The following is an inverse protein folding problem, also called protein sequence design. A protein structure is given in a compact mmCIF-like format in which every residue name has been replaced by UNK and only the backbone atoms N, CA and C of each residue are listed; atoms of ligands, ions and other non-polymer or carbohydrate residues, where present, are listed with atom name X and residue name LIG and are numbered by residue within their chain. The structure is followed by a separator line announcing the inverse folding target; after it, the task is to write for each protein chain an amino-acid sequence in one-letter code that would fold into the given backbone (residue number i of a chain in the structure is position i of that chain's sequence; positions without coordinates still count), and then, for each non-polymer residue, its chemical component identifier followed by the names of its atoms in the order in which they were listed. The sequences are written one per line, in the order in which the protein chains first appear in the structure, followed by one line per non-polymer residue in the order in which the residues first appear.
data_IF_389194420763
#
_entry.id   IF_389194420763
#
_cell.length_a   1.000
_cell.length_b   1.000
_cell.length_c   1.000
_cell.angle_alpha   90.00
_cell.angle_beta   90.00
_cell.angle_gamma   90.00
#
_symmetry.space_group_name_H-M   'P 1'
#
loop_
_entity.id
_entity.type
_entity.pdbx_description
1 polymer ?
#
# COMPACT_ATOMS: atom_id res chain seq x y z
N UNK A 1 -9.15 -7.52 21.41
CA UNK A 1 -9.82 -6.38 22.46
C UNK A 1 -10.76 -5.56 21.45
N UNK A 2 -10.61 -5.19 20.30
CA UNK A 2 -10.85 -4.18 19.55
C UNK A 2 -12.26 -5.15 18.53
N UNK A 3 -12.39 -6.54 18.93
CA UNK A 3 -13.05 -7.77 17.83
C UNK A 3 -14.34 -7.55 18.50
N UNK A 4 -13.91 -7.62 20.16
CA UNK A 4 -14.64 -8.15 21.13
C UNK A 4 -15.74 -7.55 21.49
N UNK A 5 -15.13 -6.06 21.59
CA UNK A 5 -15.78 -4.49 22.20
C UNK A 5 -17.15 -4.34 20.78
N UNK A 6 -16.20 -4.37 19.54
CA UNK A 6 -17.41 -4.19 18.42
C UNK A 6 -18.78 -5.79 17.79
N UNK A 7 -18.17 -6.89 18.56
CA UNK A 7 -18.82 -7.50 18.56
C UNK A 7 -20.04 -7.57 19.69
N UNK A 8 -19.49 -6.63 20.72
CA UNK A 8 -20.64 -6.63 21.94
C UNK A 8 -21.72 -5.39 21.59
N UNK A 9 -20.70 -4.37 20.62
CA UNK A 9 -22.05 -3.15 20.22
C UNK A 9 -22.52 -3.84 19.12
N UNK A 10 -22.30 -4.40 18.18
CA UNK A 10 -23.36 -4.86 17.03
C UNK A 10 -24.47 -5.91 17.83
N UNK A 11 -24.24 -6.49 19.04
CA UNK A 11 -25.29 -7.19 19.54
C UNK A 11 -26.11 -6.18 20.34
N UNK A 12 -25.72 -5.15 20.68
CA UNK A 12 -26.56 -4.18 21.72
C UNK A 12 -27.69 -3.55 20.81
N UNK A 13 -26.75 -3.30 19.81
CA UNK A 13 -27.24 -2.66 18.50
C UNK A 13 -28.50 -3.76 17.72
N UNK A 14 -28.06 -4.82 17.79
CA UNK A 14 -28.96 -5.52 16.67
C UNK A 14 -30.42 -6.15 18.02
N UNK A 15 -30.21 -6.00 19.03
CA UNK A 15 -31.13 -5.84 19.88
C UNK A 15 -32.18 -4.51 20.08
N UNK A 16 -31.91 -3.32 19.52
CA UNK A 16 -32.44 -2.24 19.63
C UNK A 16 -33.71 -2.22 18.73
N UNK A 17 -35.01 -1.88 19.06
CA UNK A 17 -36.16 -2.42 17.73
C UNK A 17 -35.88 -1.22 16.67
N UNK A 18 -35.26 -0.53 16.78
CA UNK A 18 -35.06 0.55 15.72
C UNK A 18 -33.45 0.47 15.13
N UNK A 19 -32.91 -0.51 14.75
CA UNK A 19 -31.60 -0.32 14.63
C UNK A 19 -31.42 0.00 13.12
N UNK A 20 -29.90 0.49 13.16
CA UNK A 20 -29.40 0.90 11.73
C UNK A 20 -29.31 -0.33 10.84
N UNK A 21 -29.84 -1.79 10.82
CA UNK A 21 -29.73 -2.79 9.71
C UNK A 21 -31.36 -2.65 9.74
N UNK A 22 -32.79 -2.46 10.41
CA UNK A 22 -33.73 -1.77 9.93
C UNK A 22 -34.48 -0.84 9.33
N UNK A 23 -33.54 0.23 9.20
CA UNK A 23 -33.97 0.97 8.75
C UNK A 23 -33.43 1.56 7.32
N UNK A 24 -32.84 0.85 6.31
CA UNK A 24 -32.62 0.58 5.38
C UNK A 24 -33.34 -0.42 4.73
N UNK A 25 -34.69 0.42 4.43
CA UNK A 25 -36.05 -0.83 3.78
C UNK A 25 -35.33 -2.03 2.99
N UNK A 26 -36.26 -2.84 3.25
CA UNK A 26 -36.48 -4.45 2.95
C UNK A 26 -34.73 -4.74 2.01
N UNK A 27 -33.72 -4.74 2.82
CA UNK A 27 -32.24 -5.50 2.75
C UNK A 27 -32.51 -6.65 3.47
N UNK A 28 -33.61 -7.14 3.79
CA UNK A 28 -33.91 -8.69 4.71
C UNK A 28 -33.59 -9.66 3.10
N UNK A 29 -33.44 -9.45 1.78
CA UNK A 29 -33.11 -10.14 0.84
C UNK A 29 -31.86 -10.69 0.79
N UNK A 30 -30.93 -9.83 0.93
CA UNK A 30 -29.44 -10.29 0.66
C UNK A 30 -28.84 -11.13 2.00
N UNK A 31 -28.85 -12.45 0.60
CA UNK A 31 -28.89 -13.66 1.56
C UNK A 31 -27.47 -14.51 1.71
N UNK A 32 -25.88 -13.07 1.31
CA UNK A 32 -24.55 -13.09 1.66
C UNK A 32 -24.52 -12.25 2.80
N UNK A 33 -24.04 -12.66 3.79
CA UNK A 33 -23.22 -12.60 5.03
C UNK A 33 -22.02 -11.54 4.46
N UNK A 34 -21.77 -10.06 4.88
CA UNK A 34 -20.54 -9.89 4.77
C UNK A 34 -19.30 -10.81 5.82
N UNK A 35 -18.02 -10.68 5.53
CA UNK A 35 -16.71 -10.63 6.86
C UNK A 35 -16.53 -9.27 7.01
N UNK A 36 -15.57 -9.49 8.16
CA UNK A 36 -14.97 -8.19 8.63
C UNK A 36 -13.84 -9.06 9.51
N UNK A 37 -12.61 -8.53 8.16
CA UNK A 37 -11.56 -9.00 9.43
C UNK A 37 -10.87 -7.85 9.48
N UNK A 38 -10.48 -8.21 11.11
CA UNK A 38 -9.85 -7.06 11.62
C UNK A 38 -8.12 -7.42 12.21
N UNK A 39 -7.23 -6.86 11.48
CA UNK A 39 -5.80 -7.07 11.59
C UNK A 39 -5.17 -5.89 12.65
N UNK A 40 -3.97 -6.50 13.39
CA UNK A 40 -3.25 -5.39 13.98
C UNK A 40 -1.86 -5.13 13.04
N UNK A 41 -1.33 -3.83 13.09
CA UNK A 41 -0.34 -3.81 12.04
C UNK A 41 1.26 -4.43 12.62
N UNK A 42 1.28 -5.15 13.52
CA UNK A 42 1.92 -5.75 13.53
C UNK A 42 2.01 -7.44 12.99
N UNK A 43 0.79 -7.61 12.08
CA UNK A 43 0.66 -8.94 10.97
C UNK A 43 1.66 -8.62 10.10
N UNK A 44 1.91 -7.51 9.65
CA UNK A 44 2.73 -7.66 8.48
C UNK A 44 3.40 -6.40 8.68
N UNK A 45 4.81 -6.36 9.68
CA UNK A 45 5.76 -4.96 9.62
C UNK A 45 6.22 -4.50 8.33
N UNK A 46 7.07 -5.36 7.47
CA UNK A 46 7.46 -5.03 5.87
C UNK A 46 6.61 -4.36 5.11
N UNK A 47 5.40 -4.38 5.07
CA UNK A 47 4.87 -3.74 4.04
C UNK A 47 4.21 -1.95 5.00
N UNK A 48 4.58 -1.98 5.91
CA UNK A 48 4.33 -0.55 6.14
C UNK A 48 5.53 -0.04 6.15
N UNK A 49 7.03 -0.49 6.04
CA UNK A 49 7.91 0.29 5.72
C UNK A 49 8.82 -0.37 4.44
N UNK A 50 8.32 -0.94 3.72
CA UNK A 50 8.97 -0.94 2.41
C UNK A 50 9.04 0.11 1.08
N UNK A 51 10.19 0.35 0.87
CA UNK A 51 9.64 1.07 -0.75
C UNK A 51 8.65 0.52 -1.83
N UNK A 52 7.86 0.94 -2.39
CA UNK A 52 6.73 0.33 -3.09
C UNK A 52 7.54 1.24 -4.41
N UNK A 53 7.13 0.83 -5.81
CA UNK A 53 7.33 1.87 -6.79
C UNK A 53 6.31 1.96 -7.76
N UNK A 54 4.86 1.53 -7.65
CA UNK A 54 3.56 1.70 -8.24
C UNK A 54 3.47 3.85 -7.61
N UNK A 55 2.99 3.67 -8.87
CA UNK A 55 2.32 5.18 -9.15
C UNK A 55 1.83 5.56 -7.37
N UNK A 56 0.81 4.98 -6.90
CA UNK A 56 -0.40 5.80 -6.11
C UNK A 56 0.77 5.65 -4.51
N UNK A 57 1.31 4.03 -4.27
CA UNK A 57 2.19 4.06 -2.91
C UNK A 57 3.51 5.20 -2.96
N UNK A 58 4.06 5.46 -4.35
CA UNK A 58 5.24 6.18 -4.58
C UNK A 58 4.66 7.57 -4.32
N UNK A 59 3.79 7.88 -5.04
CA UNK A 59 3.20 9.56 -4.82
C UNK A 59 3.08 9.33 -3.08
N UNK A 60 2.31 8.86 -2.48
CA UNK A 60 2.09 8.76 -0.86
C UNK A 60 3.52 8.99 -0.53
N UNK A 61 4.54 8.11 -0.45
CA UNK A 61 5.38 7.97 0.27
C UNK A 61 6.52 8.72 0.28
N UNK A 62 6.69 9.65 -1.07
CA UNK A 62 7.64 10.61 -1.65
C UNK A 62 7.21 11.78 -1.42
N UNK A 63 6.26 12.49 -2.10
CA UNK A 63 5.27 13.56 -2.10
C UNK A 63 4.23 13.93 -1.05
N UNK A 64 4.14 13.05 -0.33
CA UNK A 64 2.97 13.34 1.11
C UNK A 64 1.47 13.84 0.76
N UNK A 65 1.03 12.43 0.04
CA UNK A 65 -0.34 12.73 -0.35
C UNK A 65 -1.03 12.58 0.64
N UNK A 66 -2.22 13.87 0.98
CA UNK A 66 -2.98 13.94 2.18
C UNK A 66 -4.13 14.51 1.45
N UNK A 67 -5.04 13.79 2.27
CA UNK A 67 -6.69 13.90 1.94
C UNK A 67 -6.54 14.38 0.21
N UNK A 68 -6.11 13.57 -0.26
CA UNK A 68 -6.07 13.83 -2.05
C UNK A 68 -5.38 14.56 -2.40
N UNK A 69 -4.65 15.38 -1.79
CA UNK A 69 -3.73 16.75 -2.13
C UNK A 69 -2.54 16.55 -1.80
N UNK A 70 -1.52 16.75 -3.03
CA UNK A 70 -0.17 17.06 -3.00
C UNK A 70 0.61 18.27 -3.08
N UNK A 71 1.71 18.72 -2.76
CA UNK A 71 2.07 19.71 -3.06
C UNK A 71 3.66 19.80 -3.84
N UNK A 72 3.96 19.97 -5.06
CA UNK A 72 5.46 19.84 -5.65
C UNK A 72 6.30 20.98 -5.93
N UNK A 73 7.55 21.49 -6.22
CA UNK A 73 8.51 22.32 -6.07
C UNK A 73 8.25 22.83 -7.62
N UNK A 74 7.78 23.47 -8.39
CA UNK A 74 7.67 23.97 -9.85
C UNK A 74 8.96 24.75 -10.36
N UNK A 75 9.07 24.09 -11.70
CA UNK A 75 10.46 24.50 -12.40
C UNK A 75 10.44 26.51 -12.03
N UNK A 76 9.65 27.22 -11.83
CA UNK A 76 10.00 28.24 -11.66
C UNK A 76 9.29 28.82 -10.32
N UNK A 77 9.82 28.55 -9.50
CA UNK A 77 10.25 29.16 -8.04
C UNK A 77 9.10 28.88 -7.48
N UNK A 78 7.86 28.23 -7.68
CA UNK A 78 6.86 27.98 -6.64
C UNK A 78 6.38 26.69 -6.38
N UNK A 79 5.87 26.97 -5.00
CA UNK A 79 4.70 25.05 -4.79
C UNK A 79 3.58 25.37 -5.69
N UNK A 80 3.89 24.37 -6.25
CA UNK A 80 2.15 23.54 -7.05
C UNK A 80 1.50 22.41 -6.06
N UNK A 81 -0.05 22.90 -6.15
CA UNK A 81 -0.70 21.72 -5.07
C UNK A 81 -1.51 20.98 -6.64
N UNK A 82 -1.50 19.69 -6.19
CA UNK A 82 -2.06 19.12 -6.99
C UNK A 82 -2.95 18.08 -6.61
N UNK A 83 -4.57 18.04 -6.74
CA UNK A 83 -5.38 17.22 -6.66
C UNK A 83 -5.52 15.78 -7.42
N UNK A 84 -5.84 14.85 -6.92
CA UNK A 84 -5.80 13.54 -7.25
C UNK A 84 -6.77 12.77 -6.46
N UNK A 85 -7.51 12.86 -7.11
CA UNK A 85 -9.61 12.44 -6.94
C UNK A 85 -9.97 11.21 -8.03
N UNK A 86 -11.05 10.83 -7.66
CA UNK A 86 -11.51 10.01 -8.86
C UNK A 86 -12.43 10.53 -9.75
N UNK A 87 -12.45 11.96 -9.81
CA UNK A 87 -12.89 12.44 -11.38
C UNK A 87 -11.18 13.09 -12.10
N UNK A 88 -10.72 12.59 -11.82
CA UNK A 88 -8.84 12.67 -12.88
C UNK A 88 -9.12 11.10 -13.30
N UNK A 89 -9.33 10.73 -14.63
CA UNK A 89 -9.75 9.48 -15.50
C UNK A 89 -7.69 9.63 -15.45
N UNK A 90 -6.60 10.00 -15.90
CA UNK A 90 -5.74 9.53 -15.61
C UNK A 90 -5.27 8.58 -14.38
N UNK A 91 -5.54 9.10 -13.15
CA UNK A 91 -4.97 8.64 -12.20
C UNK A 91 -6.02 7.76 -11.76
N UNK A 92 -7.32 7.24 -12.00
CA UNK A 92 -8.05 6.05 -11.46
C UNK A 92 -7.24 4.98 -12.37
N UNK A 93 -7.08 5.59 -14.03
CA UNK A 93 -6.05 3.67 -14.78
C UNK A 93 -5.12 3.86 -14.43
N UNK A 94 -4.22 4.38 -13.74
CA UNK A 94 -2.69 4.08 -13.96
C UNK A 94 -1.93 3.96 -12.14
N UNK A 95 -2.97 4.46 -11.62
CA UNK A 95 -2.31 4.48 -9.49
C UNK A 95 -2.15 3.28 -9.28
N UNK A 96 -2.29 2.08 -9.91
CA UNK A 96 -1.46 1.03 -9.57
C UNK A 96 -0.66 0.24 -10.40
N UNK A 97 -0.23 1.04 -11.27
CA UNK A 97 0.88 0.70 -12.23
C UNK A 97 2.26 0.88 -11.82
N UNK A 98 3.09 0.49 -12.42
CA UNK A 98 4.68 0.47 -11.78
C UNK A 98 4.78 1.78 -12.42
N UNK A 99 6.00 2.70 -11.41
CA UNK A 99 6.43 3.78 -12.05
C UNK A 99 6.97 4.06 -13.71
N UNK A 100 8.05 3.03 -14.43
CA UNK A 100 8.23 3.08 -15.63
C UNK A 100 6.85 2.88 -16.58
N UNK A 101 5.48 2.11 -16.59
CA UNK A 101 5.13 1.93 -16.87
C UNK A 101 3.75 3.33 -16.99
N UNK A 102 3.69 4.16 -15.89
CA UNK A 102 2.92 5.54 -15.69
C UNK A 102 3.57 6.33 -16.74
N UNK A 103 5.58 6.59 -17.05
CA UNK A 103 5.79 7.23 -17.77
C UNK A 103 5.60 6.97 -19.01
N UNK A 104 5.66 5.95 -19.67
CA UNK A 104 5.48 5.63 -21.01
C UNK A 104 3.47 6.09 -21.67
N UNK A 105 2.59 5.56 -20.19
CA UNK A 105 1.10 5.87 -20.43
C UNK A 105 1.11 7.61 -20.47
N UNK A 106 1.59 8.78 -19.78
CA UNK A 106 2.09 9.88 -20.30
C UNK A 106 2.54 10.12 -21.43
N UNK A 107 3.34 9.66 -22.15
CA UNK A 107 4.30 9.70 -23.85
C UNK A 107 3.16 9.70 -24.32
N UNK A 108 1.98 8.19 -24.39
CA UNK A 108 1.56 8.19 -25.02
C UNK A 108 0.17 8.89 -25.11
N UNK A 109 -0.48 9.19 -24.35
CA UNK A 109 -1.74 10.23 -23.60
C UNK A 109 -0.78 11.77 -24.78
N UNK A 110 0.04 12.16 -24.51
CA UNK A 110 1.19 13.25 -24.93
C UNK A 110 0.71 13.12 -26.43
N UNK A 111 1.22 12.09 -26.71
CA UNK A 111 1.09 11.67 -29.00
C UNK A 111 0.14 11.70 -29.51
N UNK A 112 -0.85 11.12 -28.28
CA UNK A 112 -2.00 11.19 -28.93
C UNK A 112 -2.66 12.29 -28.94
N UNK A 113 -2.78 13.59 -27.95
CA UNK A 113 -2.76 15.09 -28.00
C UNK A 113 -2.51 15.13 -28.93
N UNK A 114 -1.01 15.17 -29.10
CA UNK A 114 -0.71 16.54 -30.49
C UNK A 114 -1.06 15.45 -31.78
N UNK A 115 -1.28 14.46 -32.03
CA UNK A 115 -2.38 14.23 -33.20
C UNK A 115 -3.64 14.84 -33.33
N UNK A 116 -4.31 14.64 -31.99
CA UNK A 116 -5.53 15.04 -31.90
C UNK A 116 -5.68 17.02 -32.23
N UNK A 117 -4.37 17.56 -31.42
CA UNK A 117 -4.57 18.83 -31.98
C UNK A 117 -3.70 19.39 -33.65
N UNK A 118 -3.07 18.32 -34.10
CA UNK A 118 -2.73 18.52 -35.33
C UNK A 118 -3.83 18.65 -36.42
N UNK A 119 -4.89 17.30 -36.23
CA UNK A 119 -5.97 17.35 -36.93
C UNK A 119 -7.28 18.18 -36.56
N UNK A 120 -7.31 18.95 -35.46
CA UNK A 120 -8.42 20.19 -35.01
C UNK A 120 -7.92 21.13 -36.30
N UNK A 121 -6.34 21.49 -35.95
CA UNK A 121 -5.68 22.52 -36.80
C UNK A 121 -5.98 22.52 -38.20
N UNK A 122 -5.71 21.39 -38.63
CA UNK A 122 -5.92 21.07 -40.49
C UNK A 122 -7.60 21.16 -40.75
N UNK A 123 -8.29 20.76 -39.87
CA UNK A 123 -10.06 20.81 -39.74
C UNK A 123 -9.80 22.39 -39.82
N UNK A 124 -9.26 23.60 -39.15
CA UNK A 124 -9.77 24.55 -38.87
C UNK A 124 -8.99 25.81 -40.31
N UNK A 125 -8.51 25.02 -40.94
CA UNK A 125 -7.85 25.57 -42.50
C UNK A 125 -6.48 26.10 -42.23
N UNK A 126 -5.58 25.63 -41.18
CA UNK A 126 -4.29 26.32 -41.20
C UNK A 126 -3.53 26.37 -42.38
N UNK A 127 -3.56 26.36 -43.51
CA UNK A 127 -3.21 26.19 -44.91
C UNK A 127 -2.71 27.85 -45.16
N UNK A 128 -2.01 28.53 -44.29
CA UNK A 128 -1.32 29.96 -45.16
C UNK A 128 -0.89 30.17 -46.35
N UNK A 129 -1.80 30.30 -47.13
CA UNK A 129 -1.65 30.70 -48.79
C UNK A 129 -2.45 30.04 -49.68
N UNK A 130 -3.79 29.83 -49.11
CA UNK A 130 -5.07 29.94 -50.66
C UNK A 130 -5.76 30.71 -50.47
N UNK A 131 -5.90 31.56 -51.42
CA UNK A 131 -6.59 32.58 -51.91
C UNK A 131 -8.08 32.35 -51.65
N UNK A 132 -9.36 32.81 -50.71
CA UNK A 132 -10.51 32.58 -50.23
C UNK A 132 -11.37 32.50 -51.41
N UNK A 133 -11.94 31.69 -52.20
CA UNK A 133 -13.06 31.31 -53.30
C UNK A 133 -14.46 31.05 -52.01
N UNK A 134 -15.50 31.94 -52.28
CA UNK A 134 -16.59 32.54 -51.69
C UNK A 134 -18.15 31.06 -51.54
N UNK A 135 -17.26 30.21 -51.68
CA UNK A 135 -18.44 29.49 -52.67
C UNK A 135 -18.13 28.10 -51.44
N UNK A 136 -16.96 27.55 -50.49
CA UNK A 136 -16.70 26.43 -49.53
C UNK A 136 -17.09 26.73 -48.16
N UNK A 137 -18.21 27.74 -47.82
CA UNK A 137 -18.80 28.25 -46.16
C UNK A 137 -19.34 27.34 -46.00
N UNK A 138 -20.52 26.41 -46.47
CA UNK A 138 -21.23 25.69 -45.83
C UNK A 138 -20.71 23.73 -45.45
N UNK A 139 -19.60 23.71 -46.22
CA UNK A 139 -19.01 22.56 -45.13
C UNK A 139 -17.97 22.63 -44.04
N UNK A 140 -17.41 23.66 -44.46
CA UNK A 140 -16.14 24.44 -43.72
C UNK A 140 -16.64 24.70 -41.95
N UNK A 141 -18.21 25.08 -42.08
CA UNK A 141 -18.76 25.93 -41.04
C UNK A 141 -18.93 24.38 -40.01
N UNK A 142 -19.50 23.31 -40.46
CA UNK A 142 -19.27 22.20 -39.84
C UNK A 142 -18.07 21.58 -39.10
N UNK A 143 -17.26 22.09 -40.10
CA UNK A 143 -16.21 21.02 -39.12
C UNK A 143 -15.11 22.27 -38.50
N UNK A 144 -15.54 23.88 -38.80
CA UNK A 144 -15.13 24.89 -37.73
C UNK A 144 -15.59 24.45 -35.84
N UNK A 145 -17.18 24.23 -36.69
CA UNK A 145 -18.06 23.92 -34.97
C UNK A 145 -17.61 22.84 -34.53
N UNK A 146 -17.42 21.86 -35.16
CA UNK A 146 -16.97 20.68 -34.31
C UNK A 146 -15.45 20.52 -33.74
N UNK A 147 -14.73 21.37 -34.21
CA UNK A 147 -13.20 21.88 -33.93
C UNK A 147 -13.59 22.60 -33.05
N UNK A 148 -14.27 23.94 -32.93
CA UNK A 148 -14.67 24.64 -31.38
C UNK A 148 -14.74 23.89 -30.36
N UNK A 149 -15.52 23.25 -30.69
CA UNK A 149 -16.35 22.07 -29.66
C UNK A 149 -15.73 21.27 -28.82
N UNK A 150 -14.43 20.88 -29.59
CA UNK A 150 -13.10 19.81 -29.20
C UNK A 150 -12.31 20.64 -28.32
N UNK A 151 -11.73 21.82 -28.64
CA UNK A 151 -11.06 22.61 -27.75
C UNK A 151 -10.82 23.00 -26.65
N UNK A 152 -11.77 23.14 -25.84
CA UNK A 152 -12.32 22.85 -24.50
C UNK A 152 -12.21 21.51 -23.78
N UNK A 153 -11.95 20.27 -24.42
CA UNK A 153 -11.57 18.67 -23.99
C UNK A 153 -10.46 18.78 -24.14
N UNK A 154 -9.74 19.13 -25.16
CA UNK A 154 -8.39 19.51 -25.33
C UNK A 154 -7.41 19.72 -24.66
N UNK A 155 -8.25 21.34 -23.75
CA UNK A 155 -7.48 21.80 -23.23
C UNK A 155 -7.39 20.77 -21.60
N UNK A 156 -8.60 20.60 -21.15
CA UNK A 156 -8.77 19.84 -19.80
C UNK A 156 -7.75 18.97 -19.78
N UNK A 157 -8.13 18.22 -21.43
CA UNK A 157 -6.85 16.75 -21.35
C UNK A 157 -5.21 16.93 -21.36
N UNK A 158 -4.88 18.57 -21.87
CA UNK A 158 -3.58 19.13 -21.69
C UNK A 158 -3.08 19.14 -20.04
N UNK A 159 -4.38 19.80 -19.73
CA UNK A 159 -4.17 19.90 -18.16
C UNK A 159 -4.18 18.70 -17.13
N UNK A 160 -4.62 17.73 -17.29
CA UNK A 160 -4.39 15.81 -16.84
C UNK A 160 -2.76 16.16 -17.42
N UNK A 161 -2.26 15.56 -18.40
CA UNK A 161 -1.50 15.14 -18.95
C UNK A 161 -0.31 16.29 -18.21
N UNK A 162 -0.42 17.18 -18.17
CA UNK A 162 0.77 18.55 -17.38
C UNK A 162 1.03 18.55 -16.36
N UNK A 163 -0.14 17.96 -15.08
CA UNK A 163 -0.32 17.39 -14.16
C UNK A 163 0.50 16.49 -13.91
N UNK A 164 0.15 15.24 -14.61
CA UNK A 164 0.74 14.14 -14.07
C UNK A 164 2.04 14.37 -14.82
N UNK A 165 2.86 14.94 -15.68
CA UNK A 165 3.91 14.98 -16.40
C UNK A 165 4.55 15.85 -14.78
N UNK A 166 4.24 16.87 -14.30
CA UNK A 166 4.92 17.31 -12.89
C UNK A 166 5.04 16.83 -11.97
N UNK A 167 4.60 15.51 -11.57
CA UNK A 167 3.92 14.90 -10.22
C UNK A 167 5.16 13.93 -10.96
N UNK A 168 5.30 13.35 -12.10
CA UNK A 168 5.90 11.97 -12.68
C UNK A 168 7.64 12.49 -12.53
N UNK A 169 8.04 14.53 -12.84
CA UNK A 169 8.92 14.78 -13.13
C UNK A 169 9.60 14.85 -11.51
N UNK A 170 8.97 15.38 -10.55
CA UNK A 170 9.11 15.42 -9.11
C UNK A 170 9.57 14.20 -8.38
N UNK A 171 8.87 12.74 -8.57
CA UNK A 171 9.34 11.69 -8.52
C UNK A 171 10.01 11.53 -8.41
N UNK A 172 10.40 10.93 -10.28
CA UNK A 172 11.98 10.99 -10.79
C UNK A 172 13.37 11.59 -10.40
N UNK A 173 12.86 12.94 -10.00
CA UNK A 173 13.95 13.44 -9.07
C UNK A 173 14.63 12.56 -8.20
N UNK A 174 13.72 13.10 -6.79
CA UNK A 174 13.48 11.97 -5.81
C UNK A 174 13.97 10.81 -5.95
N UNK A 175 13.58 9.37 -6.87
CA UNK A 175 14.38 8.29 -6.83
C UNK A 175 15.82 8.58 -7.59
N UNK A 176 16.21 9.06 -8.12
CA UNK A 176 17.33 9.51 -9.03
C UNK A 176 18.64 10.05 -7.45
N UNK A 177 18.04 11.21 -7.38
CA UNK A 177 18.52 11.47 -5.84
C UNK A 177 18.67 10.48 -4.66
N UNK A 178 17.70 9.70 -4.09
CA UNK A 178 18.02 8.55 -2.84
C UNK A 178 18.33 7.62 -3.40
N UNK A 179 18.02 7.13 -4.75
CA UNK A 179 18.17 5.53 -5.35
C UNK A 179 17.47 4.98 -4.75
N UNK A 180 15.85 5.20 -4.78
CA UNK A 180 14.97 4.75 -4.13
C UNK A 180 14.72 3.11 -5.16
N UNK A 181 15.02 3.02 -6.46
CA UNK A 181 14.73 1.95 -7.26
C UNK A 181 15.75 1.13 -6.75
N UNK A 182 17.09 1.07 -6.58
CA UNK A 182 17.68 0.18 -5.80
C UNK A 182 17.25 -0.15 -4.62
N UNK A 183 16.53 0.09 -3.49
CA UNK A 183 16.28 -0.05 -2.29
C UNK A 183 14.89 -0.63 -2.61
N UNK A 184 13.97 -0.59 -3.19
CA UNK A 184 12.83 -1.46 -3.67
C UNK A 184 12.80 -2.46 -4.02
N UNK A 185 14.01 -2.59 -5.10
CA UNK A 185 14.53 -3.83 -5.37
C UNK A 185 15.36 -4.92 -4.63
N UNK A 186 16.32 -4.32 -3.86
CA UNK A 186 16.73 -4.82 -2.58
C UNK A 186 15.81 -5.60 -1.44
N UNK A 187 15.11 -4.69 -1.20
CA UNK A 187 13.72 -5.07 -0.47
C UNK A 187 13.01 -6.12 -0.62
N UNK A 188 12.63 -6.03 -1.99
CA UNK A 188 12.38 -7.06 -2.73
C UNK A 188 12.98 -8.38 -2.41
N UNK A 189 14.12 -8.31 -3.16
CA UNK A 189 14.98 -9.67 -3.05
C UNK A 189 15.11 -10.27 -1.57
N UNK A 190 15.10 -9.53 -0.95
CA UNK A 190 15.78 -9.79 0.71
C UNK A 190 14.41 -10.31 0.87
N UNK A 191 12.76 -10.09 0.68
CA UNK A 191 11.79 -10.49 1.51
C UNK A 191 11.50 -11.69 0.29
N UNK A 192 11.81 -11.81 -0.70
CA UNK A 192 11.25 -13.33 -1.43
C UNK A 192 12.45 -14.68 -1.49
N UNK A 193 13.56 -13.91 -1.39
CA UNK A 193 15.02 -14.89 -1.61
C UNK A 193 15.59 -15.13 0.36
N UNK A 194 15.43 -14.45 1.19
CA UNK A 194 15.50 -14.45 2.50
C UNK A 194 17.10 -14.24 2.78
N UNK A 195 17.55 -13.59 1.29
CA UNK A 195 19.07 -13.40 1.90
C UNK A 195 19.48 -11.84 0.93
N UNK A 196 20.43 -11.19 1.40
CA UNK A 196 20.96 -10.44 1.27
C UNK A 196 22.59 -10.35 1.11
N UNK A 197 23.72 -9.66 0.10
CA UNK A 197 25.09 -10.03 0.73
C UNK A 197 25.15 -8.72 1.97
N UNK A 198 26.35 -9.12 2.50
CA UNK A 198 26.59 -8.35 3.52
C UNK A 198 27.13 -6.89 3.18
N UNK A 199 28.25 -6.81 1.88
CA UNK A 199 28.64 -5.79 1.29
C UNK A 199 27.37 -4.98 0.82
N UNK A 200 26.18 -5.34 0.11
CA UNK A 200 24.97 -4.53 -0.26
C UNK A 200 24.59 -3.93 0.28
N UNK A 201 24.69 -4.86 1.91
CA UNK A 201 23.53 -4.19 2.58
C UNK A 201 24.46 -3.03 3.32
N UNK A 202 25.78 -3.14 3.68
CA UNK A 202 26.56 -2.07 4.07
C UNK A 202 26.33 -0.92 2.98
N UNK A 203 26.24 -0.83 1.99
CA UNK A 203 26.89 -0.10 0.46
C UNK A 203 25.47 0.25 0.66
N UNK A 204 24.30 0.11 0.88
CA UNK A 204 23.04 0.66 0.70
C UNK A 204 22.95 1.86 2.50
N UNK A 205 23.40 0.89 3.59
CA UNK A 205 23.46 1.85 4.67
C UNK A 205 24.37 3.29 4.71
N UNK A 206 25.36 3.08 3.70
CA UNK A 206 26.35 3.59 3.48
C UNK A 206 26.15 4.88 2.61
N UNK A 207 25.44 4.25 1.57
CA UNK A 207 25.46 5.11 0.17
C UNK A 207 24.24 5.90 0.28
N UNK A 208 23.36 6.42 -0.93
CA UNK A 208 22.50 7.47 -0.82
C UNK A 208 21.13 6.81 -0.14
N UNK A 209 20.26 7.92 -0.29
CA UNK A 209 18.75 7.96 0.53
C UNK A 209 18.98 8.29 1.77
N UNK A 210 17.94 8.77 1.95
CA UNK A 210 18.18 9.76 3.34
C UNK A 210 18.32 8.62 4.26
N UNK A 211 17.99 9.53 5.47
CA UNK A 211 18.10 9.24 7.04
C UNK A 211 17.02 7.94 7.68
N UNK A 212 16.06 7.99 6.87
CA UNK A 212 14.81 7.05 6.89
C UNK A 212 15.01 6.24 6.20
N UNK A 213 15.13 6.41 4.95
CA UNK A 213 15.48 5.17 3.63
C UNK A 213 16.84 4.45 4.42
N UNK A 214 17.62 4.35 4.79
CA UNK A 214 18.24 3.61 5.10
C UNK A 214 18.06 2.89 6.49
N UNK A 215 17.46 3.22 7.45
CA UNK A 215 16.56 2.97 8.52
C UNK A 215 15.61 2.07 8.07
N UNK A 216 14.48 2.59 7.33
CA UNK A 216 13.58 1.18 6.94
C UNK A 216 14.50 0.50 6.27
N UNK A 217 15.64 0.41 5.52
CA UNK A 217 15.96 -0.88 4.73
C UNK A 217 17.06 -1.98 5.93
N UNK A 218 17.47 -0.93 7.00
CA UNK A 218 17.92 -1.70 8.11
C UNK A 218 16.99 -2.68 8.71
N UNK A 219 15.54 -2.24 8.96
CA UNK A 219 14.48 -2.68 9.38
C UNK A 219 14.10 -4.00 8.79
N UNK A 220 14.18 -3.84 7.72
CA UNK A 220 13.72 -4.87 6.79
C UNK A 220 14.16 -5.48 6.23
N UNK A 221 15.86 -5.73 6.59
CA UNK A 221 16.89 -7.10 6.76
C UNK A 221 16.64 -7.62 8.30
N UNK A 222 16.56 -6.37 9.35
CA UNK A 222 16.24 -7.26 10.90
C UNK A 222 14.49 -8.01 10.80
N UNK A 223 13.62 -7.80 9.77
CA UNK A 223 12.49 -8.47 9.90
C UNK A 223 12.74 -9.26 9.13
N UNK A 224 13.61 -9.83 8.09
CA UNK A 224 13.90 -10.41 6.80
C UNK A 224 14.39 -11.64 7.17
N UNK A 225 15.30 -11.84 8.88
CA UNK A 225 15.89 -12.67 9.09
C UNK A 225 15.58 -13.53 10.00
N UNK A 226 15.65 -14.63 10.00
CA UNK A 226 15.16 -15.55 11.43
C UNK A 226 15.91 -14.83 12.59
N UNK A 227 17.55 -15.49 12.71
CA UNK A 227 18.58 -14.78 13.64
C UNK A 227 19.41 -14.19 13.46
N UNK A 228 19.85 -13.50 14.10
CA UNK A 228 21.04 -12.29 13.48
C UNK A 228 22.05 -12.10 14.75
N UNK A 229 23.49 -12.87 14.27
CA UNK A 229 24.87 -12.54 15.17
C UNK A 229 24.88 -11.62 15.46
N UNK A 230 25.43 -11.46 16.49
CA UNK A 230 25.59 -9.72 17.67
C UNK A 230 26.69 -9.19 16.87
N UNK A 231 27.67 -10.02 15.93
CA UNK A 231 28.56 -8.97 14.96
C UNK A 231 27.77 -8.50 14.54
N UNK A 232 26.62 -8.64 13.44
CA UNK A 232 25.89 -8.30 12.10
C UNK A 232 25.28 -6.93 12.85
N UNK A 233 24.06 -7.28 13.92
CA UNK A 233 24.06 -6.23 14.74
C UNK A 233 24.95 -4.94 14.79
N UNK A 234 25.97 -5.24 15.22
CA UNK A 234 27.02 -4.00 15.52
C UNK A 234 27.47 -3.68 14.18
N UNK A 235 27.66 -4.32 13.31
CA UNK A 235 28.27 -3.90 12.47
C UNK A 235 27.36 -2.61 11.36
N UNK A 236 25.52 -2.78 11.65
CA UNK A 236 24.18 -2.38 11.10
C UNK A 236 24.64 -1.16 12.07
N UNK A 237 24.39 -1.59 13.28
CA UNK A 237 24.32 -0.02 14.04
C UNK A 237 25.19 1.19 14.48
N UNK A 238 26.30 0.65 13.81
CA UNK A 238 27.99 1.45 13.17
C UNK A 238 27.42 1.99 12.10
N UNK A 239 27.28 1.29 10.88
CA UNK A 239 26.70 2.23 9.70
C UNK A 239 25.90 3.49 10.05
N UNK A 240 24.38 2.94 10.67
CA UNK A 240 23.55 3.54 10.99
C UNK A 240 24.05 4.74 11.25
N UNK A 241 24.92 4.36 12.77
CA UNK A 241 25.70 6.01 13.08
C UNK A 241 26.67 6.71 12.80
N UNK A 242 26.97 6.03 11.68
CA UNK A 242 28.29 7.04 10.77
C UNK A 242 27.35 7.69 9.67
N UNK A 243 26.34 7.26 9.48
CA UNK A 243 25.43 7.73 8.70
C UNK A 243 24.23 8.69 9.19
N UNK A 244 24.64 8.93 10.58
CA UNK A 244 23.95 10.04 11.74
C UNK A 244 22.21 9.53 12.04
N UNK A 245 22.11 8.72 11.80
CA UNK A 245 20.34 7.96 11.79
C UNK A 245 20.08 7.62 13.18
N UNK A 246 18.70 7.87 13.68
CA UNK A 246 18.42 7.61 15.09
C UNK A 246 18.21 6.01 14.99
N UNK A 247 18.39 5.40 15.84
CA UNK A 247 18.40 4.01 15.74
C UNK A 247 17.18 3.20 16.80
N UNK A 248 16.67 4.33 17.42
CA UNK A 248 15.74 4.18 18.74
C UNK A 248 14.45 2.73 17.73
N UNK A 249 13.93 3.52 16.73
CA UNK A 249 13.06 2.35 15.79
C UNK A 249 13.54 1.08 15.22
N UNK A 250 15.01 1.03 15.54
CA UNK A 250 15.72 -0.49 15.31
C UNK A 250 16.00 -1.15 16.00
N UNK A 251 16.33 -0.38 17.16
CA UNK A 251 16.45 -1.07 18.52
C UNK A 251 15.19 -1.49 19.30
N UNK A 252 13.53 -0.92 18.89
CA UNK A 252 12.55 -1.40 19.37
C UNK A 252 12.09 -2.69 18.55
N UNK A 253 11.97 -2.89 17.30
CA UNK A 253 12.09 -3.87 16.57
C UNK A 253 12.78 -4.65 16.57
N UNK A 254 14.05 -4.93 17.15
CA UNK A 254 15.00 -5.81 17.23
C UNK A 254 14.90 -6.61 18.94
N UNK A 255 14.52 -5.28 19.97
CA UNK A 255 13.66 -5.83 21.03
C UNK A 255 12.26 -7.01 21.09
N UNK A 256 11.48 -6.26 20.24
CA UNK A 256 9.94 -7.08 20.29
C UNK A 256 10.15 -8.36 19.43
N UNK A 257 11.10 -7.92 18.54
CA UNK A 257 11.30 -9.69 17.43
C UNK A 257 11.85 -10.79 18.58
N UNK A 258 13.12 -10.32 19.59
CA UNK A 258 13.78 -11.18 20.35
C UNK A 258 12.58 -11.60 21.63
N UNK A 259 11.83 -10.94 22.00
CA UNK A 259 10.37 -11.11 23.09
C UNK A 259 9.83 -11.84 22.36
N UNK A 260 9.49 -11.64 20.88
CA UNK A 260 8.48 -13.26 20.16
C UNK A 260 8.93 -14.12 20.10
N UNK A 261 10.31 -14.64 19.56
CA UNK A 261 11.27 -15.37 19.41
C UNK A 261 11.18 -15.90 20.87
N UNK A 262 11.30 -15.58 22.26
CA UNK A 262 11.59 -16.03 23.27
C UNK A 262 10.09 -16.54 24.41
N UNK A 263 8.86 -15.71 24.04
CA UNK A 263 7.56 -16.60 24.36
C UNK A 263 7.46 -17.45 23.36
N UNK A 264 7.38 -17.71 21.89
CA UNK A 264 7.61 -18.85 20.81
C UNK A 264 8.09 -20.31 21.05
N UNK A 265 9.15 -19.92 22.11
CA UNK A 265 10.29 -20.61 22.43
C UNK A 265 9.37 -21.41 24.08
N UNK A 266 9.29 -20.57 24.89
CA UNK A 266 8.40 -20.55 25.92
C UNK A 266 6.78 -21.45 26.15
N UNK A 267 6.40 -21.56 25.36
CA UNK A 267 5.21 -21.83 24.85
C UNK A 267 5.24 -23.52 24.45
N UNK A 268 6.49 -23.94 24.08
CA UNK A 268 6.23 -25.65 23.34
C UNK A 268 5.90 -26.44 24.04
N UNK A 269 5.26 -26.23 25.12
CA UNK A 269 4.56 -27.24 26.14
C UNK A 269 3.08 -27.38 25.34
N UNK A 270 2.49 -26.56 23.95
CA UNK A 270 1.48 -26.72 24.01
C UNK A 270 1.95 -26.78 22.51
N UNK A 271 1.77 -27.85 21.44
CA UNK A 271 1.96 -28.05 20.29
C UNK A 271 1.00 -27.50 19.03
N UNK A 272 0.95 -26.71 18.60
CA UNK A 272 0.75 -26.21 17.20
C UNK A 272 0.71 -24.86 16.62
N UNK A 273 0.43 -24.00 17.40
CA UNK A 273 -0.06 -22.50 17.05
C UNK A 273 0.37 -21.53 17.33
N UNK A 274 1.85 -21.54 18.10
CA UNK A 274 2.96 -20.32 18.53
C UNK A 274 4.18 -20.67 17.45
N UNK A 275 4.46 -21.62 16.74
CA UNK A 275 5.40 -21.98 15.69
C UNK A 275 5.37 -20.74 14.63
N UNK A 276 3.93 -20.85 14.15
CA UNK A 276 3.21 -20.91 13.26
C UNK A 276 3.11 -19.10 12.60
N UNK A 277 3.50 -18.17 13.84
CA UNK A 277 3.36 -17.12 13.74
C UNK A 277 4.33 -16.24 13.61
N UNK A 278 5.72 -17.12 14.24
CA UNK A 278 6.87 -16.74 14.06
C UNK A 278 7.45 -17.11 12.37
N UNK A 279 6.56 -17.70 11.93
CA UNK A 279 6.74 -18.27 10.37
C UNK A 279 6.11 -17.78 9.48
N UNK A 280 5.16 -17.15 10.33
CA UNK A 280 4.15 -16.14 9.21
C UNK A 280 4.45 -14.69 9.51
N UNK A 281 5.23 -14.21 10.43
CA UNK A 281 5.42 -12.77 10.64
C UNK A 281 6.71 -12.96 10.35
N UNK A 282 7.59 -13.70 9.69
CA UNK A 282 8.97 -13.75 9.55
C UNK A 282 9.58 -14.75 8.34
N UNK A 283 8.86 -16.03 8.61
CA UNK A 283 9.24 -17.18 7.67
C UNK A 283 8.43 -17.62 6.35
N UNK A 284 6.88 -17.03 6.21
CA UNK A 284 6.16 -16.63 5.37
C UNK A 284 6.87 -15.92 3.96
N UNK A 285 8.42 -15.41 4.06
CA UNK A 285 8.53 -14.96 2.78
C UNK A 285 9.72 -15.90 2.38
N UNK A 286 10.02 -17.51 3.27
CA UNK A 286 11.13 -18.22 2.72
C UNK A 286 10.29 -19.44 2.46
N UNK A 287 8.44 -19.78 3.01
CA UNK A 287 8.14 -21.35 2.97
C UNK A 287 7.51 -21.01 1.42
N UNK A 288 7.70 -20.24 0.73
CA UNK A 288 7.22 -20.57 -0.63
C UNK A 288 7.70 -21.35 -1.92
N UNK A 289 8.86 -21.28 -1.68
CA UNK A 289 10.07 -22.05 -1.71
C UNK A 289 9.41 -23.79 -2.61
N UNK A 290 8.69 -24.23 -1.29
CA UNK A 290 8.25 -25.85 -1.86
C UNK A 290 6.69 -26.65 -2.19
N UNK A 291 6.25 -25.76 -2.74
CA UNK A 291 4.97 -25.46 -3.66
C UNK A 291 4.72 -25.29 -4.60
N UNK A 292 5.27 -26.04 -5.48
CA UNK A 292 4.62 -25.91 -6.97
C UNK A 292 5.31 -25.06 -7.78
N UNK A 293 5.86 -25.70 -8.69
CA UNK A 293 7.03 -24.75 -9.64
C UNK A 293 5.92 -24.89 -11.26
N UNK A 294 5.38 -23.96 -10.50
CA UNK A 294 4.32 -23.01 -11.80
C UNK A 294 4.42 -21.66 -11.98
N UNK A 295 4.92 -21.07 -11.38
CA UNK A 295 4.99 -19.05 -11.16
C UNK A 295 6.65 -18.67 -10.92
N UNK A 296 7.34 -19.14 -12.17
CA UNK A 296 8.55 -18.75 -11.74
C UNK A 296 8.75 -17.21 -12.98
N UNK A 297 8.10 -16.61 -13.62
CA UNK A 297 7.85 -14.98 -14.53
C UNK A 297 6.96 -14.35 -13.62
N UNK A 298 5.80 -14.20 -12.76
CA UNK A 298 5.08 -13.59 -12.10
C UNK A 298 6.13 -13.01 -10.92
N UNK A 299 6.35 -11.89 -10.81
CA UNK A 299 7.17 -10.79 -9.92
C UNK A 299 6.55 -10.89 -8.69
N UNK A 300 5.19 -11.51 -8.28
CA UNK A 300 4.44 -10.95 -7.46
C UNK A 300 4.18 -11.84 -6.43
N UNK A 301 5.36 -11.58 -4.94
CA UNK A 301 4.53 -11.98 -3.94
C UNK A 301 3.30 -11.41 -3.37
N UNK A 302 2.57 -12.24 -3.04
CA UNK A 302 1.08 -12.13 -2.99
C UNK A 302 1.27 -11.47 -0.95
N UNK A 303 0.67 -10.52 -0.80
CA UNK A 303 0.81 -9.99 0.89
C UNK A 303 0.59 -10.78 1.59
N UNK A 304 1.10 -11.25 2.97
CA UNK A 304 0.16 -12.29 3.80
C UNK A 304 -1.17 -11.57 4.32
N UNK A 305 -1.60 -10.27 4.17
CA UNK A 305 -2.84 -10.12 4.67
C UNK A 305 -3.68 -10.39 2.98
N UNK A 306 -3.10 -10.27 1.94
CA UNK A 306 -4.33 -10.31 1.05
C UNK A 306 -4.12 -12.26 0.79
N UNK A 307 -3.30 -13.61 1.14
CA UNK A 307 -3.27 -14.33 0.95
C UNK A 307 -4.49 -15.03 2.56
N UNK A 308 -4.33 -14.22 3.55
CA UNK A 308 -5.31 -14.23 4.94
C UNK A 308 -6.83 -14.44 4.44
N UNK A 309 -6.80 -12.88 3.99
CA UNK A 309 -8.37 -12.15 3.28
C UNK A 309 -8.76 -13.36 2.80
N UNK A 310 -8.01 -13.38 0.90
CA UNK A 310 -8.67 -14.99 0.22
C UNK A 310 -8.90 -16.14 0.92
N UNK A 311 -8.35 -16.24 2.16
CA UNK A 311 -8.62 -17.86 2.82
C UNK A 311 -10.02 -17.97 3.33
N UNK A 312 -9.86 -16.58 4.25
CA UNK A 312 -10.78 -16.20 5.01
C UNK A 312 -12.08 -15.83 4.23
N UNK A 313 -11.96 -15.71 3.01
CA UNK A 313 -12.79 -15.45 2.01
C UNK A 313 -13.69 -16.78 1.66
N UNK A 314 -12.59 -17.32 1.46
CA UNK A 314 -13.35 -18.77 1.07
C UNK A 314 -14.13 -19.58 2.65
N UNK A 315 -13.46 -19.21 3.39
CA UNK A 315 -14.20 -20.03 4.67
C UNK A 315 -13.84 -21.37 4.93
N UNK A 316 -13.13 -21.87 3.83
CA UNK A 316 -12.56 -23.70 4.37
C UNK A 316 -11.73 -23.61 5.34
N UNK A 317 -12.22 -24.59 6.11
CA UNK A 317 -10.74 -24.94 7.22
C UNK A 317 -9.48 -25.26 6.87
N UNK A 318 -8.79 -24.09 7.30
CA UNK A 318 -6.93 -24.15 6.97
C UNK A 318 -6.64 -23.81 7.91
N UNK A 319 -4.85 -23.84 8.37
CA UNK A 319 -4.13 -23.91 9.20
C UNK A 319 -3.76 -22.37 9.52
N UNK A 320 -3.76 -21.60 8.46
CA UNK A 320 -3.95 -19.92 7.96
C UNK A 320 -5.08 -19.43 9.07
N UNK A 321 -6.58 -19.92 8.91
CA UNK A 321 -6.93 -19.03 9.66
C UNK A 321 -7.60 -19.56 10.66
N UNK A 322 -7.21 -20.74 11.43
CA UNK A 322 -7.43 -21.73 11.94
C UNK A 322 -7.09 -20.70 13.79
N UNK A 323 -6.68 -19.68 14.15
CA UNK A 323 -5.99 -19.17 14.49
C UNK A 323 -7.02 -18.20 15.15
N UNK A 324 -8.16 -17.65 14.05
CA UNK A 324 -8.58 -16.51 14.13
C UNK A 324 -9.93 -16.78 15.10
N UNK A 325 -10.49 -15.68 15.96
CA UNK A 325 -11.16 -15.90 17.06
C UNK A 325 -12.62 -15.29 15.58
N UNK A 326 -13.43 -15.99 15.85
CA UNK A 326 -14.75 -15.67 15.20
C UNK A 326 -15.66 -15.40 15.97
N UNK A 327 -16.59 -14.17 15.38
CA UNK A 327 -18.04 -13.39 16.40
C UNK A 327 -18.93 -13.41 15.25
N UNK A 328 -20.17 -14.08 15.97
CA UNK A 328 -21.10 -14.00 14.87
C UNK A 328 -22.30 -13.48 15.78
N UNK A 329 -22.15 -11.92 15.74
CA UNK A 329 -23.32 -11.11 16.13
C UNK A 329 -25.04 -11.36 16.65
N UNK A 330 -24.92 -12.24 15.51
CA UNK A 330 -26.96 -13.08 15.37
C UNK A 330 -26.45 -13.87 15.90
N UNK A 331 -25.28 -14.49 16.17
CA UNK A 331 -25.68 -15.87 16.88
C UNK A 331 -25.89 -16.08 18.67
N UNK A 332 -26.63 -16.81 18.93
CA UNK A 332 -26.30 -16.89 21.00
C UNK A 332 -24.67 -16.75 21.33
N UNK A 333 -25.17 -15.76 22.67
CA UNK A 333 -23.80 -15.51 23.24
C UNK A 333 -23.31 -16.64 23.97
N UNK A 334 -24.10 -17.89 24.05
CA UNK A 334 -23.39 -19.00 24.13
C UNK A 334 -22.88 -20.03 22.78
N UNK A 335 -22.17 -19.45 21.52
CA UNK A 335 -21.20 -19.60 20.50
C UNK A 335 -20.44 -18.61 20.60
N UNK A 336 -20.00 -17.85 21.14
CA UNK A 336 -19.30 -16.38 20.88
C UNK A 336 -17.89 -16.64 21.35
N UNK A 337 -17.04 -16.42 20.43
CA UNK A 337 -15.34 -16.54 20.60
C UNK A 337 -14.82 -18.24 20.82
N UNK A 338 -16.04 -18.81 20.63
CA UNK A 338 -15.24 -20.44 20.43
C UNK A 338 -14.37 -20.47 19.25
N UNK A 339 -13.25 -21.14 18.99
CA UNK A 339 -12.54 -21.33 18.06
C UNK A 339 -13.69 -22.62 16.83
N UNK A 340 -13.99 -23.29 17.62
CA UNK A 340 -15.00 -24.57 17.02
C UNK A 340 -16.31 -24.32 16.17
N UNK A 341 -16.73 -22.67 16.22
CA UNK A 341 -17.56 -22.34 14.83
C UNK A 341 -16.74 -22.16 13.75
N UNK A 342 -16.91 -23.48 12.75
CA UNK A 342 -16.46 -23.00 11.52
C UNK A 342 -16.97 -21.79 10.41
N UNK A 343 -16.08 -20.92 10.38
CA UNK A 343 -16.39 -19.80 9.22
C UNK A 343 -17.01 -20.79 8.12
N UNK A 344 -18.73 -20.33 8.20
CA UNK A 344 -19.08 -20.80 6.92
C UNK A 344 -19.30 -20.08 5.73
N UNK A 345 -18.07 -20.16 4.90
CA UNK A 345 -17.52 -19.51 3.47
C UNK A 345 -18.84 -20.08 2.25
N UNK A 346 -18.61 -19.68 1.12
CA UNK A 346 -17.77 -18.11 0.38
C UNK A 346 -18.30 -17.14 0.99
N UNK A 347 -17.72 -16.23 1.02
CA UNK A 347 -18.05 -14.76 1.14
C UNK A 347 -17.81 -13.99 -0.24
N UNK A 348 -18.43 -13.01 -0.48
CA UNK A 348 -18.58 -12.67 -1.64
C UNK A 348 -17.85 -11.00 -1.20
N UNK A 349 -18.61 -10.54 0.09
CA UNK A 349 -18.11 -9.15 0.15
C UNK A 349 -16.77 -9.34 1.85
N UNK A 350 -16.03 -8.82 1.79
CA UNK A 350 -15.40 -8.57 3.16
C UNK A 350 -14.87 -6.76 3.32
N UNK A 351 -14.58 -6.56 4.81
CA UNK A 351 -14.29 -5.50 5.12
C UNK A 351 -12.96 -5.83 5.79
N UNK A 352 -12.09 -5.23 5.59
CA UNK A 352 -10.57 -5.39 6.19
C UNK A 352 -10.19 -4.05 6.89
N UNK A 353 -10.07 -3.98 7.69
CA UNK A 353 -9.42 -3.24 8.83
C UNK A 353 -8.23 -3.56 9.24
N UNK A 354 -7.30 -2.90 9.27
CA UNK A 354 -5.97 -2.54 9.91
C UNK A 354 -5.49 -1.60 10.86
N UNK A 355 -5.96 -2.39 12.17
CA UNK A 355 -5.52 -1.51 13.39
C UNK A 355 -3.83 -0.97 13.53
N UNK A 356 -3.93 0.46 13.76
CA UNK A 356 -2.56 0.39 13.80
C UNK A 356 -1.72 0.94 12.99
N UNK A 357 -2.25 1.49 12.00
CA UNK A 357 -2.12 2.45 10.71
C UNK A 357 -1.56 1.23 9.66
N UNK A 358 -2.38 1.86 8.34
CA UNK A 358 -2.42 0.86 6.77
C UNK A 358 -2.30 1.55 5.94
N UNK A 359 -1.59 1.30 4.47
CA UNK A 359 -0.90 2.12 3.26
C UNK A 359 -1.86 1.58 1.94
N UNK A 360 -1.23 1.94 0.87
CA UNK A 360 -1.78 2.19 -0.11
C UNK A 360 -1.05 1.18 -0.76
N UNK A 361 -0.26 0.01 -0.43
CA UNK A 361 0.17 -0.96 -0.86
C UNK A 361 -0.49 -2.33 -0.46
N UNK A 362 -1.31 -1.81 0.70
CA UNK A 362 -2.36 -2.52 0.97
C UNK A 362 -3.55 -2.81 0.63
N UNK A 363 -3.73 -1.80 -0.06
CA UNK A 363 -5.07 -1.56 -0.50
C UNK A 363 -4.69 -1.65 -1.57
N UNK A 364 -3.68 -1.57 -2.79
CA UNK A 364 -3.56 -1.93 -3.51
C UNK A 364 -3.40 -3.26 -4.27
N UNK A 365 -3.02 -3.99 -3.11
CA UNK A 365 -2.90 -5.71 -3.01
C UNK A 365 -4.39 -6.52 -2.94
N UNK A 366 -4.86 -5.49 -2.21
CA UNK A 366 -6.37 -5.78 -1.86
C UNK A 366 -7.68 -5.97 -3.11
N UNK A 367 -7.45 -4.42 -3.33
CA UNK A 367 -8.20 -4.71 -4.73
C UNK A 367 -8.00 -5.44 -6.41
N UNK A 368 -6.33 -5.62 -6.10
CA UNK A 368 -5.86 -6.43 -7.45
C UNK A 368 -6.44 -8.26 -6.99
N UNK A 369 -6.63 -8.27 -5.71
CA UNK A 369 -6.88 -9.68 -5.70
C UNK A 369 -8.63 -9.53 -5.47
N UNK A 370 -9.27 -8.58 -5.09
CA UNK A 370 -10.55 -8.38 -5.63
C UNK A 370 -11.01 -8.50 -6.52
N UNK A 371 -10.36 -8.10 -8.13
CA UNK A 371 -10.66 -8.01 -9.12
C UNK A 371 -10.27 -9.56 -9.86
N UNK A 372 -9.15 -9.89 -9.39
CA UNK A 372 -8.55 -11.15 -10.01
C UNK A 372 -9.59 -12.32 -9.35
N UNK A 373 -10.66 -12.46 -9.03
CA UNK A 373 -11.28 -13.39 -8.19
C UNK A 373 -12.89 -13.33 -9.58
N UNK A 374 -12.99 -14.54 -9.50
CA UNK A 374 -14.24 -15.18 -10.60
C UNK A 374 -15.47 -15.85 -9.52
N UNK A 375 -16.59 -15.35 -9.29
CA UNK A 375 -16.70 -13.90 -9.73
C UNK A 375 -16.24 -13.05 -9.08
N UNK A 376 -16.28 -11.72 -9.66
CA UNK A 376 -15.21 -10.66 -8.88
C UNK A 376 -15.79 -10.63 -7.24
N UNK A 377 -14.91 -10.04 -6.36
CA UNK A 377 -15.19 -9.68 -5.13
C UNK A 377 -15.35 -8.88 -4.58
N UNK A 378 -16.05 -8.19 -3.80
CA UNK A 378 -15.99 -6.63 -3.13
C UNK A 378 -15.54 -6.51 -1.52
N UNK A 379 -14.19 -5.96 -2.02
CA UNK A 379 -13.21 -5.68 -0.61
C UNK A 379 -13.41 -4.20 -0.37
N UNK A 380 -13.29 -4.01 1.08
CA UNK A 380 -13.47 -2.42 1.45
C UNK A 380 -12.12 -2.12 2.23
N UNK A 381 -11.16 -1.77 1.84
CA UNK A 381 -10.11 -1.65 2.96
C UNK A 381 -10.03 -0.34 3.89
N UNK A 382 -10.12 -0.11 5.45
CA UNK A 382 -10.15 0.23 5.92
C UNK A 382 -8.94 0.60 7.22
N UNK A 383 -8.33 1.73 7.59
CA UNK A 383 -7.18 1.63 8.75
C UNK A 383 -7.81 2.70 10.06
N UNK A 384 -6.97 2.92 10.70
CA UNK A 384 -7.42 3.84 11.59
C UNK A 384 -6.27 4.90 11.18
N UNK A 385 -5.32 5.04 10.43
CA UNK A 385 -4.55 6.27 9.33
C UNK A 385 -3.76 5.24 8.54
N UNK A 386 -4.05 5.96 7.11
CA UNK A 386 -3.05 6.14 6.21
C UNK A 386 -1.77 7.04 6.23
N UNK A 387 -0.42 5.85 6.68
CA UNK A 387 0.95 6.53 6.88
C UNK A 387 1.52 6.15 5.78
N UNK A 388 2.82 7.10 5.74
CA UNK A 388 3.79 6.45 5.03
C UNK A 388 5.11 5.92 5.57
N UNK A 389 5.94 5.37 5.03
CA UNK A 389 6.79 4.47 5.88
C UNK A 389 7.41 5.53 6.37
N UNK A 390 7.85 6.71 6.02
CA UNK A 390 8.53 7.35 7.37
C UNK A 390 7.67 7.64 8.43
N UNK A 391 6.45 8.27 8.39
CA UNK A 391 5.12 8.37 9.59
C UNK A 391 5.39 7.32 10.83
N UNK A 392 5.29 5.72 10.27
CA UNK A 392 5.46 4.84 10.51
C UNK A 392 6.61 4.17 11.36
N UNK A 393 7.74 4.44 10.63
CA UNK A 393 8.88 4.90 11.60
C UNK A 393 8.77 5.32 12.35
N UNK A 394 8.49 6.63 12.51
CA UNK A 394 8.65 7.97 13.64
C UNK A 394 7.38 7.08 14.97
N UNK A 395 6.45 6.44 14.29
CA UNK A 395 5.80 5.69 15.24
C UNK A 395 6.47 4.02 16.55
N UNK A 396 7.38 3.87 15.50
CA UNK A 396 7.93 2.59 16.14
C UNK A 396 9.37 3.71 17.10
N UNK A 397 9.84 4.49 16.68
CA UNK A 397 10.77 5.24 17.44
C UNK A 397 10.10 5.76 18.48
N UNK A 398 8.86 6.25 18.48
CA UNK A 398 7.98 6.84 19.87
C UNK A 398 7.79 5.51 21.00
N UNK A 399 7.21 4.08 20.24
CA UNK A 399 7.52 3.43 21.16
C UNK A 399 8.56 2.74 21.89
N UNK A 400 10.01 3.14 21.02
CA UNK A 400 10.85 2.66 21.54
C UNK A 400 11.62 3.97 22.44
N UNK A 401 11.32 5.06 22.57
CA UNK A 401 11.59 5.63 23.67
C UNK A 401 10.69 5.47 24.74
N UNK A 402 9.38 5.15 24.48
CA UNK A 402 8.46 4.85 25.22
C UNK A 402 9.38 3.40 26.01
N UNK A 403 9.51 2.65 25.92
CA UNK A 403 10.47 1.77 26.30
C UNK A 403 11.86 1.89 26.79
N UNK A 404 12.18 3.07 26.71
CA UNK A 404 13.74 3.29 27.35
C UNK A 404 14.81 3.10 26.70
N UNK A 405 13.91 2.74 24.80
CA UNK A 405 15.04 2.86 24.08
C UNK A 405 16.13 4.00 23.35
N UNK A 406 16.99 3.79 23.07
CA UNK A 406 17.95 5.00 22.32
C UNK A 406 18.39 5.76 23.18
N UNK A 407 19.61 6.71 22.38
CA UNK A 407 20.44 7.88 22.93
C UNK A 407 19.29 8.57 23.85
N UNK A 408 19.07 9.08 24.92
CA UNK A 408 18.81 10.22 26.17
C UNK A 408 19.20 11.52 25.49
N UNK A 409 19.10 12.03 24.54
CA UNK A 409 19.05 13.42 24.30
C UNK A 409 18.29 14.21 25.50
N UNK A 410 18.70 14.12 26.55
CA UNK A 410 18.40 15.09 27.93
C UNK A 410 18.11 16.30 26.78
N UNK A 411 16.75 16.30 26.87
CA UNK A 411 16.78 18.27 26.50
C UNK A 411 16.95 18.90 27.36
N UNK A 412 17.45 19.97 27.47
CA UNK A 412 17.92 20.96 28.63
C UNK A 412 16.41 21.76 29.04
N UNK A 413 16.20 21.39 30.11
CA UNK A 413 14.99 22.25 30.58
C UNK A 413 15.22 23.28 30.55
N UNK A 414 14.19 23.99 29.61
CA UNK A 414 14.18 25.76 29.41
C UNK A 414 13.17 25.88 30.00
#
# INVERSE_FOLDING_TARGET
MVASLLDQRLRDHLLAKNNLFSEAGNFTSSFQRPILCLFDRNFELSVAIQHDFRYRPLVHDVLGLRLNRLSVQGEKSGMKSFELDRSDPFWVANWSLEFPEVALEIEAQLNKYKKDVEEVNKRTGGNSGAEFDGTDLVGNTKHLMNAVNSLPELTERKQVIDKHTNIATALLGEIKERSLDSYAKKENDMMVRGVIDRSELIGALKGKGTKVDKLRFAIMYLISTESLPQSEVEMIETALRESEVDTTAFQYVKKIKSLNVSLASANSASRSNIVDWAEKLYGQSISAVTAGVKNLLSSDHQLALSRTVEALMEGKPNPEIDSYIIFDPRAPKSSSGMSSSHLKGPFKEAIVFMIGGGNYVEYGSLQELANRQQPVKHVIYGTTEILTGGEFIEQLALLGQKMGLGTSVTTPAH
#
